data_IF_945763752202
#
_entry.id   IF_945763752202
#
_cell.length_a   1.000
_cell.length_b   1.000
_cell.length_c   1.000
_cell.angle_alpha   90.00
_cell.angle_beta   90.00
_cell.angle_gamma   90.00
#
_symmetry.space_group_name_H-M   'P 1'
#
loop_
_entity.id
_entity.type
_entity.pdbx_description
1 polymer ?
#
# COMPACT_ATOMS: atom_id res chain seq x y z
N UNK A 1 -49.15 -40.78 -3.76
CA UNK A 1 -49.31 -41.59 -4.39
C UNK A 1 -48.34 -42.33 -5.40
N UNK A 2 -47.36 -43.30 -5.35
CA UNK A 2 -47.01 -43.16 -7.00
C UNK A 2 -45.13 -42.92 -6.94
N UNK A 3 -43.80 -43.71 -6.28
CA UNK A 3 -42.54 -43.82 -6.63
C UNK A 3 -42.16 -44.33 -7.96
N UNK A 4 -41.56 -44.06 -8.95
CA UNK A 4 -40.48 -45.22 -9.31
C UNK A 4 -39.26 -43.99 -10.51
N UNK A 5 -38.10 -44.11 -9.83
CA UNK A 5 -37.50 -44.91 -10.10
C UNK A 5 -36.25 -44.92 -11.53
N UNK A 6 -34.96 -44.05 -11.62
CA UNK A 6 -33.95 -44.84 -12.04
C UNK A 6 -33.99 -45.15 -14.26
N UNK A 7 -32.78 -44.19 -14.15
CA UNK A 7 -31.63 -44.81 -16.04
C UNK A 7 -30.83 -43.58 -15.95
N UNK A 8 -29.54 -44.17 -15.53
CA UNK A 8 -28.24 -44.10 -16.18
C UNK A 8 -28.10 -44.36 -17.40
N UNK A 9 -26.51 -44.55 -17.64
CA UNK A 9 -25.74 -44.73 -18.71
C UNK A 9 -26.05 -44.29 -20.30
N UNK A 10 -24.97 -43.70 -20.63
CA UNK A 10 -23.94 -43.74 -21.69
C UNK A 10 -23.03 -43.26 -21.80
N UNK A 11 -21.47 -43.03 -21.11
CA UNK A 11 -20.38 -42.70 -21.65
C UNK A 11 -20.33 -43.04 -23.43
N UNK A 12 -19.40 -42.39 -23.88
CA UNK A 12 -18.53 -42.66 -24.91
C UNK A 12 -17.69 -41.56 -25.57
N UNK A 13 -16.59 -41.12 -25.35
CA UNK A 13 -15.24 -41.65 -25.47
C UNK A 13 -14.98 -40.57 -26.74
N UNK A 14 -14.15 -39.43 -26.30
CA UNK A 14 -12.54 -39.05 -27.72
C UNK A 14 -11.65 -39.32 -26.85
N UNK A 15 -10.70 -39.92 -26.58
CA UNK A 15 -9.22 -39.90 -26.62
C UNK A 15 -8.91 -39.07 -27.88
N UNK A 16 -7.68 -38.59 -27.93
CA UNK A 16 -6.78 -38.29 -28.83
C UNK A 16 -5.82 -37.53 -28.24
N UNK A 17 -4.92 -37.87 -28.21
CA UNK A 17 -3.11 -38.02 -27.69
C UNK A 17 -2.39 -36.87 -28.05
N UNK A 18 -2.02 -36.33 -27.15
CA UNK A 18 -0.56 -35.55 -26.86
C UNK A 18 0.17 -35.01 -28.27
N UNK A 19 0.21 -33.46 -28.24
CA UNK A 19 1.46 -32.50 -28.79
C UNK A 19 1.64 -31.82 -27.32
N UNK A 20 2.79 -33.03 -26.78
CA UNK A 20 3.77 -32.22 -25.67
C UNK A 20 4.69 -31.22 -26.04
N UNK A 21 4.13 -30.13 -26.38
CA UNK A 21 4.81 -28.68 -26.45
C UNK A 21 5.22 -27.98 -25.40
N UNK A 22 6.84 -28.59 -24.61
CA UNK A 22 7.32 -27.92 -23.76
C UNK A 22 7.40 -26.77 -24.12
N UNK A 23 6.34 -25.88 -23.61
CA UNK A 23 6.73 -24.60 -23.17
C UNK A 23 7.76 -23.81 -22.62
N UNK A 24 9.24 -24.13 -23.04
CA UNK A 24 9.92 -23.09 -22.31
C UNK A 24 9.42 -21.64 -22.12
N UNK A 25 8.53 -21.50 -21.38
CA UNK A 25 8.49 -20.08 -21.00
C UNK A 25 10.01 -19.88 -20.08
N UNK A 26 10.61 -19.17 -20.41
CA UNK A 26 11.70 -18.07 -19.70
C UNK A 26 10.42 -17.31 -19.07
N UNK A 27 10.23 -17.32 -18.28
CA UNK A 27 9.32 -16.49 -17.35
C UNK A 27 10.50 -15.13 -16.90
N UNK A 28 10.56 -14.76 -18.00
CA UNK A 28 10.96 -12.94 -17.61
C UNK A 28 10.32 -12.82 -16.13
N UNK A 29 11.18 -12.76 -15.18
CA UNK A 29 10.28 -12.13 -13.77
C UNK A 29 10.11 -10.74 -14.04
N UNK A 30 9.00 -10.59 -13.84
CA UNK A 30 8.52 -9.45 -14.34
C UNK A 30 8.89 -8.68 -12.89
N UNK A 31 9.59 -7.21 -13.10
CA UNK A 31 10.32 -6.64 -12.02
C UNK A 31 9.37 -5.89 -11.63
N UNK A 32 9.11 -5.42 -10.16
CA UNK A 32 8.16 -4.80 -9.10
C UNK A 32 7.72 -3.30 -10.01
N UNK A 33 8.87 -2.92 -10.73
CA UNK A 33 8.30 -1.49 -11.32
C UNK A 33 7.45 -2.08 -12.92
N UNK A 34 7.08 -3.31 -13.23
CA UNK A 34 5.89 -3.20 -14.26
C UNK A 34 4.80 -4.01 -13.74
N UNK A 35 4.74 -4.47 -12.69
CA UNK A 35 3.64 -4.77 -11.99
C UNK A 35 3.96 -5.48 -10.03
N UNK A 36 3.24 -4.23 -9.97
CA UNK A 36 3.92 -4.47 -8.42
C UNK A 36 2.26 -4.69 -7.61
N UNK A 37 1.30 -5.27 -8.32
CA UNK A 37 0.10 -5.38 -7.65
C UNK A 37 0.51 -7.03 -7.14
N UNK A 38 1.23 -7.83 -7.59
CA UNK A 38 1.13 -9.71 -6.88
C UNK A 38 2.53 -9.12 -5.60
N UNK A 39 3.07 -8.50 -5.90
CA UNK A 39 4.15 -8.34 -4.56
C UNK A 39 3.56 -7.48 -3.19
N UNK A 40 2.84 -6.15 -4.24
CA UNK A 40 1.73 -5.56 -2.78
C UNK A 40 1.07 -6.47 -1.82
N UNK A 41 0.11 -7.25 -2.96
CA UNK A 41 -1.16 -7.96 -1.89
C UNK A 41 -0.29 -9.43 -1.38
N UNK A 42 1.02 -9.66 -1.38
CA UNK A 42 1.68 -11.19 -0.55
C UNK A 42 1.49 -10.58 0.54
N UNK A 43 0.80 -11.61 1.67
CA UNK A 43 0.72 -11.80 2.73
C UNK A 43 2.30 -11.14 4.09
N UNK A 44 3.39 -11.97 3.67
CA UNK A 44 4.29 -11.16 4.07
C UNK A 44 4.95 -9.86 4.00
N UNK A 45 4.33 -9.26 2.40
CA UNK A 45 4.86 -7.76 2.39
C UNK A 45 3.54 -7.35 3.06
N UNK A 46 2.45 -7.23 3.07
CA UNK A 46 1.80 -6.69 4.02
C UNK A 46 1.72 -6.89 5.72
N UNK A 47 2.15 -8.13 6.30
CA UNK A 47 2.22 -8.19 7.90
C UNK A 47 3.55 -6.88 7.86
N UNK A 48 4.89 -6.77 6.93
CA UNK A 48 5.51 -6.09 6.94
C UNK A 48 5.28 -4.59 6.95
N UNK A 49 4.72 -4.25 6.22
CA UNK A 49 4.06 -2.95 5.81
C UNK A 49 3.22 -2.54 7.22
N UNK A 50 2.48 -3.39 7.92
CA UNK A 50 1.37 -3.29 8.39
C UNK A 50 2.48 -3.08 9.61
N UNK A 51 3.53 -3.88 10.50
CA UNK A 51 5.03 -3.64 11.69
C UNK A 51 5.21 -2.00 11.26
N UNK A 52 5.65 -2.08 10.14
CA UNK A 52 6.59 -0.61 9.76
C UNK A 52 5.50 0.65 9.98
N UNK A 53 4.21 0.37 10.14
CA UNK A 53 3.10 1.21 10.14
C UNK A 53 3.32 1.95 11.44
N UNK A 54 3.42 1.76 12.30
CA UNK A 54 3.42 1.79 14.29
C UNK A 54 2.08 1.90 14.79
N UNK A 55 1.06 1.20 14.62
CA UNK A 55 0.04 1.56 14.18
C UNK A 55 -0.55 2.71 16.23
N UNK A 56 -0.81 4.20 16.18
CA UNK A 56 -0.95 4.78 17.37
C UNK A 56 -2.63 4.45 17.17
N UNK A 57 -3.84 3.83 17.75
CA UNK A 57 -4.94 3.88 17.95
C UNK A 57 -5.34 5.30 18.35
N UNK A 58 -4.98 5.81 19.35
CA UNK A 58 -5.32 7.28 19.80
C UNK A 58 -5.08 8.22 18.45
N UNK A 59 -4.25 8.14 17.45
CA UNK A 59 -4.31 9.21 16.87
C UNK A 59 -5.25 8.95 15.40
N UNK A 60 -5.26 7.29 14.94
CA UNK A 60 -6.48 6.55 13.99
C UNK A 60 -7.57 7.33 14.33
N UNK A 61 -8.06 6.99 15.68
CA UNK A 61 -9.00 7.46 16.35
C UNK A 61 -9.63 9.17 16.46
N UNK A 62 -8.67 9.65 16.47
CA UNK A 62 -9.18 11.23 16.18
C UNK A 62 -10.55 11.66 15.94
N UNK A 63 -10.92 12.76 16.00
CA UNK A 63 -12.21 13.43 15.55
C UNK A 63 -11.58 14.20 14.78
N UNK A 64 -12.34 13.60 12.80
CA UNK A 64 -12.30 14.40 11.94
C UNK A 64 -13.07 15.29 11.66
N UNK A 65 -13.26 16.61 11.22
CA UNK A 65 -13.59 17.83 11.04
C UNK A 65 -14.32 17.20 9.21
N UNK A 66 -15.08 16.47 9.19
CA UNK A 66 -15.74 16.23 8.31
C UNK A 66 -16.97 16.92 7.43
N UNK A 67 -17.27 17.76 8.50
CA UNK A 67 -18.30 18.90 8.31
C UNK A 67 -20.10 17.90 8.82
N UNK A 68 -19.84 17.08 9.16
CA UNK A 68 -20.95 16.42 9.19
C UNK A 68 -21.35 16.42 10.73
N UNK A 69 -22.06 16.82 10.96
CA UNK A 69 -23.06 16.63 12.34
C UNK A 69 -22.77 15.71 13.16
N UNK A 70 -21.84 16.03 14.82
CA UNK A 70 -21.82 15.48 15.90
C UNK A 70 -23.21 15.03 16.36
N UNK A 71 -23.22 13.07 16.46
CA UNK A 71 -23.90 12.74 17.08
C UNK A 71 -23.60 13.08 19.05
N UNK A 72 -24.60 12.51 19.84
CA UNK A 72 -24.29 12.81 21.14
C UNK A 72 -23.69 11.49 21.59
N UNK A 73 -22.89 11.49 21.87
CA UNK A 73 -22.05 10.07 22.75
C UNK A 73 -22.86 9.30 23.65
N UNK A 74 -23.23 8.18 23.43
CA UNK A 74 -23.79 6.85 24.21
C UNK A 74 -22.35 7.16 25.29
N UNK A 75 -23.03 6.77 26.27
CA UNK A 75 -22.69 6.45 28.34
C UNK A 75 -23.05 4.74 28.51
N UNK A 76 -22.24 4.16 28.75
CA UNK A 76 -22.37 2.77 29.23
C UNK A 76 -21.63 2.07 30.04
N UNK A 77 -22.58 1.84 31.13
CA UNK A 77 -21.80 1.18 32.15
C UNK A 77 -21.04 0.02 31.90
N UNK A 78 -19.99 -0.74 32.17
CA UNK A 78 -18.91 -2.00 31.82
C UNK A 78 -18.47 -2.51 32.82
N UNK A 79 -18.44 -3.94 33.07
CA UNK A 79 -16.95 -4.25 33.81
C UNK A 79 -15.72 -4.54 33.00
N UNK A 80 -14.70 -4.93 33.70
CA UNK A 80 -13.04 -4.63 33.31
C UNK A 80 -12.93 -5.58 31.63
N UNK A 81 -13.69 -6.73 32.21
CA UNK A 81 -13.77 -8.08 31.07
C UNK A 81 -14.59 -7.39 29.93
N UNK A 82 -15.75 -6.48 29.92
CA UNK A 82 -16.67 -5.85 28.93
C UNK A 82 -15.86 -4.98 28.21
N UNK A 83 -15.02 -4.32 28.95
CA UNK A 83 -14.28 -2.83 28.53
C UNK A 83 -13.17 -3.52 27.68
N UNK A 84 -12.57 -4.60 28.27
CA UNK A 84 -11.45 -5.04 27.31
C UNK A 84 -12.23 -5.81 26.04
N UNK A 85 -13.32 -6.32 25.81
CA UNK A 85 -13.92 -6.90 24.71
C UNK A 85 -14.10 -5.62 23.60
N UNK A 86 -14.17 -4.55 24.38
CA UNK A 86 -15.25 -3.64 23.20
C UNK A 86 -13.78 -3.08 22.98
N UNK A 87 -12.79 -2.97 23.58
CA UNK A 87 -11.49 -2.29 22.92
C UNK A 87 -11.28 -2.87 21.76
N UNK A 88 -10.76 -3.97 21.73
CA UNK A 88 -10.60 -4.86 21.19
C UNK A 88 -11.11 -5.02 19.95
N UNK A 89 -12.73 -5.38 20.28
CA UNK A 89 -13.72 -5.01 19.20
C UNK A 89 -13.38 -3.45 18.20
N UNK A 90 -13.88 -3.04 19.12
CA UNK A 90 -13.45 -1.41 18.39
C UNK A 90 -11.53 -1.44 17.67
N UNK A 91 -10.48 -1.71 17.95
CA UNK A 91 -9.66 -2.09 17.06
C UNK A 91 -9.89 -2.92 16.15
N UNK A 92 -9.88 -3.81 16.00
CA UNK A 92 -10.47 -4.68 15.01
C UNK A 92 -11.37 -3.71 14.02
N UNK A 93 -12.63 -3.36 13.88
CA UNK A 93 -13.17 -1.78 13.33
C UNK A 93 -12.21 -0.93 12.47
N UNK A 94 -11.43 -0.42 13.86
CA UNK A 94 -10.51 0.95 12.76
C UNK A 94 -9.46 0.40 12.68
N UNK A 95 -9.10 -1.21 12.36
CA UNK A 95 -8.33 -1.39 11.50
C UNK A 95 -8.68 -1.86 10.10
N UNK A 96 -10.04 -2.27 9.82
CA UNK A 96 -10.58 -2.68 8.61
C UNK A 96 -11.35 -1.62 8.00
N UNK A 97 -11.70 -0.78 9.00
CA UNK A 97 -12.62 0.46 7.82
C UNK A 97 -11.41 1.66 7.56
N UNK A 98 -10.23 1.87 8.68
CA UNK A 98 -9.22 3.12 8.60
C UNK A 98 -8.14 3.25 7.93
N UNK A 99 -7.72 1.89 8.30
CA UNK A 99 -6.02 1.05 8.09
C UNK A 99 -6.19 0.46 6.78
N UNK A 100 -6.79 -0.10 6.40
CA UNK A 100 -7.01 -0.52 4.98
C UNK A 100 -6.19 0.14 3.83
N UNK A 101 -4.99 -0.37 3.34
CA UNK A 101 -4.10 0.09 2.48
C UNK A 101 -4.67 0.32 0.95
N UNK A 102 -4.58 1.73 0.36
CA UNK A 102 -5.06 2.13 -1.13
C UNK A 102 -4.13 1.05 -2.02
N UNK A 103 -4.59 0.29 -2.44
CA UNK A 103 -3.97 -1.26 -3.47
C UNK A 103 -3.26 -0.34 -4.22
N UNK A 104 -1.80 -0.89 -4.28
CA UNK A 104 -0.93 -0.16 -5.38
C UNK A 104 -0.89 -1.55 -6.83
N UNK A 105 -1.44 -0.87 -7.60
CA UNK A 105 -1.47 -1.23 -9.28
C UNK A 105 -0.68 -1.01 -10.36
N UNK A 106 -0.67 -1.57 -11.27
CA UNK A 106 0.15 -1.03 -12.59
C UNK A 106 -0.68 -0.04 -13.20
N UNK A 107 0.07 1.05 -13.70
CA UNK A 107 -0.55 2.44 -14.85
C UNK A 107 -1.42 1.76 -15.67
N UNK A 108 -2.94 2.16 -15.71
CA UNK A 108 -3.19 2.14 -17.28
C UNK A 108 -2.78 2.68 -18.75
N UNK A 109 -2.83 1.88 -19.42
CA UNK A 109 -2.77 2.63 -20.97
C UNK A 109 -3.59 2.96 -21.47
N UNK A 110 -4.11 4.33 -21.39
CA UNK A 110 -5.15 4.51 -22.72
C UNK A 110 -5.39 4.19 -24.11
N UNK A 111 -5.51 3.23 -24.29
CA UNK A 111 -5.09 2.26 -25.80
C UNK A 111 -6.64 2.88 -26.29
N UNK A 112 -6.57 3.32 -27.28
CA UNK A 112 -7.88 3.30 -27.91
C UNK A 112 -8.16 2.27 -28.77
N UNK A 113 -9.47 1.49 -28.56
CA UNK A 113 -9.98 0.55 -29.33
C UNK A 113 -11.39 0.92 -30.52
N UNK A 114 -10.89 1.11 -31.61
CA UNK A 114 -11.63 1.21 -32.63
C UNK A 114 -12.97 0.36 -32.78
N UNK A 115 -14.14 -0.32 -33.02
CA UNK A 115 -14.81 -0.89 -33.35
C UNK A 115 -15.05 -1.22 -34.40
N UNK A 116 -15.96 0.54 -34.96
CA UNK A 116 -16.48 0.56 -36.82
C UNK A 116 -15.57 2.09 -36.75
N UNK A 117 -15.53 1.87 -38.50
CA UNK A 117 -15.24 2.85 -39.01
C UNK A 117 -15.93 3.42 -40.01
N UNK A 118 -16.92 4.20 -40.54
CA UNK A 118 -18.00 4.39 -41.04
C UNK A 118 -17.95 6.30 -41.68
N UNK A 119 -17.08 5.49 -42.76
CA UNK A 119 -16.83 7.34 -43.39
C UNK A 119 -17.63 7.82 -44.02
N UNK A 120 -19.09 7.28 -44.51
CA UNK A 120 -20.73 8.16 -44.51
C UNK A 120 -21.46 8.58 -43.61
N UNK A 121 -20.53 8.66 -42.34
CA UNK A 121 -20.81 9.12 -41.21
C UNK A 121 -20.44 10.55 -41.27
N UNK A 122 -19.34 10.80 -41.65
CA UNK A 122 -18.35 11.90 -41.66
C UNK A 122 -19.27 13.43 -41.89
N UNK A 123 -18.83 14.19 -40.89
CA UNK A 123 -19.30 15.64 -40.78
C UNK A 123 -21.01 15.64 -40.55
N UNK A 124 -21.66 14.36 -40.47
CA UNK A 124 -22.90 14.47 -39.55
C UNK A 124 -23.67 15.35 -38.68
N UNK A 125 -22.16 15.51 -37.98
CA UNK A 125 -22.37 16.54 -36.79
C UNK A 125 -21.16 17.06 -36.44
N UNK A 126 -21.45 18.46 -35.62
CA UNK A 126 -19.80 18.68 -35.21
C UNK A 126 -19.41 18.27 -33.44
N UNK A 127 -20.32 17.38 -33.29
CA UNK A 127 -20.36 17.30 -31.93
C UNK A 127 -20.19 16.04 -31.80
N UNK A 128 -19.33 14.95 -30.40
CA UNK A 128 -19.37 14.07 -30.58
C UNK A 128 -20.13 13.13 -29.55
N UNK A 129 -20.41 12.05 -29.80
CA UNK A 129 -21.77 11.12 -28.81
C UNK A 129 -21.24 10.37 -28.02
N UNK A 130 -21.61 10.40 -27.09
CA UNK A 130 -21.16 9.24 -25.65
C UNK A 130 -22.17 8.27 -25.79
N UNK A 131 -22.23 7.01 -25.99
CA UNK A 131 -23.64 5.70 -25.37
C UNK A 131 -22.78 4.73 -24.42
N UNK A 132 -23.63 4.84 -23.32
CA UNK A 132 -23.42 4.20 -22.32
C UNK A 132 -24.63 3.46 -21.52
N UNK A 133 -24.00 2.45 -21.63
CA UNK A 133 -24.60 1.01 -21.02
C UNK A 133 -24.96 1.52 -19.48
N UNK A 134 -26.43 1.86 -18.71
CA UNK A 134 -26.64 2.18 -17.97
C UNK A 134 -27.06 0.37 -17.30
N UNK A 135 -27.52 -0.79 -17.52
CA UNK A 135 -27.91 -2.11 -16.65
C UNK A 135 -27.71 -1.61 -15.69
N UNK A 136 -28.44 -2.36 -14.68
CA UNK A 136 -28.24 -2.59 -13.05
C UNK A 136 -27.59 -4.02 -13.12
N UNK A 137 -26.41 -4.07 -12.20
CA UNK A 137 -25.65 -5.48 -11.80
C UNK A 137 -24.73 -5.49 -12.64
N UNK A 138 -24.64 -4.84 -13.42
CA UNK A 138 -22.61 -4.95 -13.93
C UNK A 138 -21.85 -4.12 -12.88
N UNK A 139 -20.84 -4.78 -12.99
CA UNK A 139 -19.74 -3.79 -12.27
C UNK A 139 -19.21 -2.73 -13.62
N UNK A 140 -19.17 -1.62 -12.98
CA UNK A 140 -18.44 -0.15 -13.39
C UNK A 140 -17.38 -0.83 -14.51
N UNK A 141 -16.20 -1.06 -14.01
CA UNK A 141 -15.14 -1.66 -15.12
C UNK A 141 -15.81 -2.57 -16.18
N UNK A 142 -16.44 -2.79 -16.24
CA UNK A 142 -17.07 -3.93 -17.05
C UNK A 142 -18.01 -3.36 -18.17
N UNK A 143 -18.58 -2.36 -17.61
CA UNK A 143 -19.77 -1.55 -18.45
C UNK A 143 -19.10 -0.67 -19.91
N UNK A 144 -19.97 -1.34 -20.78
CA UNK A 144 -19.34 -0.67 -22.60
C UNK A 144 -19.89 0.84 -22.71
N UNK A 145 -18.76 1.86 -22.49
CA UNK A 145 -18.99 3.54 -22.79
C UNK A 145 -17.70 3.21 -24.23
N UNK A 146 -18.89 3.76 -25.02
CA UNK A 146 -18.55 3.97 -26.24
C UNK A 146 -19.03 5.46 -27.21
N UNK A 147 -17.62 5.95 -28.16
CA UNK A 147 -17.93 7.64 -28.35
C UNK A 147 -17.57 7.17 -30.31
N UNK A 148 -18.75 7.84 -30.99
CA UNK A 148 -18.52 8.30 -32.19
C UNK A 148 -18.22 9.49 -32.20
N UNK A 149 -17.22 9.50 -33.20
CA UNK A 149 -16.56 10.67 -33.55
C UNK A 149 -17.13 11.17 -34.65
N UNK A 150 -16.95 12.76 -35.10
CA UNK A 150 -17.67 13.78 -36.39
C UNK A 150 -16.70 13.06 -37.59
N UNK A 151 -15.85 12.33 -37.26
CA UNK A 151 -15.53 11.69 -38.19
C UNK A 151 -16.10 10.04 -39.01
N UNK A 152 -17.17 9.72 -38.13
CA UNK A 152 -17.29 9.09 -38.21
C UNK A 152 -17.21 7.58 -37.66
N UNK A 153 -16.13 7.67 -37.05
CA UNK A 153 -15.50 6.53 -36.08
C UNK A 153 -15.61 6.13 -35.28
N UNK A 154 -16.42 5.38 -34.89
CA UNK A 154 -16.78 4.21 -33.30
C UNK A 154 -15.77 3.93 -32.90
N UNK A 155 -15.53 4.16 -31.35
CA UNK A 155 -14.07 3.96 -30.21
C UNK A 155 -15.00 3.55 -29.22
N UNK A 156 -14.23 3.15 -28.41
CA UNK A 156 -14.30 2.90 -26.93
C UNK A 156 -13.76 4.15 -26.20
N UNK A 157 -14.20 3.92 -25.35
CA UNK A 157 -14.18 6.10 -24.36
C UNK A 157 -12.79 5.84 -23.83
N UNK A 158 -12.46 6.84 -23.84
CA UNK A 158 -11.00 7.20 -23.24
C UNK A 158 -10.91 7.16 -21.51
N UNK A 159 -9.85 7.08 -20.95
CA UNK A 159 -10.19 6.76 -19.29
C UNK A 159 -10.95 7.67 -19.05
N UNK A 160 -10.24 9.08 -19.27
CA UNK A 160 -11.05 10.59 -18.46
C UNK A 160 -12.47 10.56 -18.81
N UNK A 161 -12.56 10.28 -20.52
CA UNK A 161 -14.20 10.24 -20.63
C UNK A 161 -15.27 9.44 -19.61
N UNK A 162 -14.62 7.85 -19.93
CA UNK A 162 -15.04 6.85 -19.20
C UNK A 162 -15.44 7.55 -17.71
N UNK A 163 -13.93 7.97 -16.71
CA UNK A 163 -14.69 8.59 -15.73
C UNK A 163 -15.41 9.53 -14.87
N UNK A 164 -15.64 10.49 -15.69
CA UNK A 164 -16.73 11.40 -16.00
C UNK A 164 -17.46 10.85 -16.08
N UNK A 165 -18.32 10.15 -17.39
CA UNK A 165 -19.64 9.33 -17.55
C UNK A 165 -20.51 8.63 -16.87
N UNK A 166 -18.78 8.05 -16.00
CA UNK A 166 -19.71 6.76 -14.96
C UNK A 166 -19.85 8.20 -13.85
N UNK A 167 -19.43 8.89 -13.34
CA UNK A 167 -19.82 9.87 -12.08
C UNK A 167 -20.81 10.72 -12.55
N UNK A 168 -21.31 10.70 -13.82
CA UNK A 168 -22.62 11.60 -14.20
C UNK A 168 -24.02 10.32 -13.70
N UNK A 169 -23.93 9.08 -14.50
CA UNK A 169 -24.76 7.77 -14.12
C UNK A 169 -24.48 7.46 -12.90
N UNK A 170 -23.77 7.20 -11.96
CA UNK A 170 -23.33 6.07 -11.24
C UNK A 170 -22.48 7.51 -10.01
N UNK A 171 -23.06 8.54 -9.41
CA UNK A 171 -22.30 9.28 -8.78
C UNK A 171 -21.59 8.93 -7.71
N UNK A 172 -20.41 8.95 -6.90
CA UNK A 172 -19.45 8.65 -5.97
C UNK A 172 -19.77 9.80 -4.98
N UNK A 173 -20.10 9.51 -3.94
CA UNK A 173 -19.76 10.86 -3.15
C UNK A 173 -18.79 11.60 -2.37
N UNK A 174 -18.35 12.52 -2.76
CA UNK A 174 -16.73 12.98 -2.89
C UNK A 174 -16.59 13.31 -4.09
N UNK A 175 -16.62 12.46 -4.73
CA UNK A 175 -16.14 12.43 -6.66
C UNK A 175 -16.44 13.35 -7.30
N UNK A 176 -15.58 14.64 -7.54
CA UNK A 176 -16.27 15.39 -8.47
C UNK A 176 -16.10 15.64 -10.08
N UNK A 177 -17.24 15.63 -11.39
CA UNK A 177 -16.85 15.61 -12.67
C UNK A 177 -15.78 16.10 -13.20
N UNK A 178 -15.54 16.99 -12.82
CA UNK A 178 -13.80 17.96 -12.92
C UNK A 178 -13.05 17.41 -12.03
N UNK A 179 -11.45 17.57 -12.26
CA UNK A 179 -10.82 17.18 -11.58
C UNK A 179 -10.37 18.11 -10.56
N UNK A 180 -10.68 18.40 -9.52
CA UNK A 180 -10.03 19.84 -8.74
C UNK A 180 -8.88 20.06 -8.73
N UNK A 181 -9.13 21.96 -9.16
CA UNK A 181 -7.34 22.34 -9.15
C UNK A 181 -6.20 21.68 -8.19
N UNK A 182 -6.68 21.65 -6.85
CA UNK A 182 -5.42 21.63 -5.70
C UNK A 182 -5.07 20.35 -6.37
N UNK A 183 -5.19 19.78 -7.37
CA UNK A 183 -3.98 18.33 -7.79
C UNK A 183 -2.90 19.30 -8.68
N UNK A 184 -3.28 20.71 -9.43
CA UNK A 184 -2.03 21.06 -10.10
C UNK A 184 -1.04 22.19 -9.49
N UNK A 185 -0.20 22.68 -10.65
CA UNK A 185 0.58 24.00 -10.32
C UNK A 185 -0.33 25.20 -9.84
N UNK A 186 -0.07 25.94 -9.32
CA UNK A 186 0.40 25.89 -8.30
C UNK A 186 -0.02 25.70 -6.83
N UNK A 187 -1.33 25.50 -6.83
CA UNK A 187 -1.94 24.98 -5.34
C UNK A 187 -1.52 23.61 -4.24
N UNK A 188 -0.86 22.68 -5.16
CA UNK A 188 -0.27 21.81 -5.16
C UNK A 188 0.56 21.71 -4.26
N UNK A 189 1.72 22.72 -4.86
CA UNK A 189 2.65 22.66 -4.21
C UNK A 189 2.33 23.62 -2.75
N UNK A 190 1.66 23.96 -2.57
CA UNK A 190 1.54 25.23 -1.64
C UNK A 190 0.83 24.01 -0.49
N UNK A 191 0.05 23.59 -1.19
CA UNK A 191 -0.40 22.01 0.03
C UNK A 191 0.94 21.09 0.56
N UNK A 192 1.77 21.06 -0.30
CA UNK A 192 2.84 19.91 -0.22
C UNK A 192 4.06 20.90 0.90
N UNK A 193 3.99 22.20 0.94
CA UNK A 193 4.52 23.21 1.63
C UNK A 193 3.97 23.21 3.21
N UNK A 194 2.83 23.23 3.31
CA UNK A 194 1.78 23.20 4.65
C UNK A 194 2.05 21.67 5.06
N UNK A 195 2.47 20.72 4.01
CA UNK A 195 2.59 19.20 4.62
C UNK A 195 1.23 18.49 5.31
N UNK A 196 -0.03 18.95 4.12
CA UNK A 196 -1.00 18.60 4.50
C UNK A 196 -1.45 17.23 3.25
N UNK A 197 -0.31 15.98 3.66
CA UNK A 197 0.20 15.04 2.88
C UNK A 197 -1.24 14.10 2.98
N UNK A 198 -1.82 14.08 4.16
CA UNK A 198 -3.08 12.98 4.10
C UNK A 198 -4.35 13.34 3.65
N UNK A 199 -4.43 14.79 3.51
CA UNK A 199 -5.57 15.06 2.83
C UNK A 199 -5.74 15.16 1.45
N UNK A 200 -4.47 15.34 0.69
CA UNK A 200 -3.93 15.31 -0.25
C UNK A 200 -4.02 14.00 -1.00
N UNK A 201 -3.56 12.79 -0.47
CA UNK A 201 -3.84 11.28 -0.76
C UNK A 201 -5.34 11.07 -0.54
N UNK A 202 -6.21 11.37 0.66
CA UNK A 202 -7.22 11.03 0.94
C UNK A 202 -8.32 11.39 -0.65
N UNK A 203 -7.70 12.93 -0.54
CA UNK A 203 -8.80 13.52 -2.12
C UNK A 203 -8.49 12.70 -3.41
N UNK A 204 -6.83 12.42 -3.55
CA UNK A 204 -6.95 11.52 -4.74
C UNK A 204 -7.10 10.15 -4.76
N UNK A 205 -7.86 9.23 -3.83
CA UNK A 205 -8.15 8.20 -2.95
C UNK A 205 -9.68 8.25 -3.62
N UNK A 206 -10.21 9.50 -3.51
CA UNK A 206 -11.80 9.25 -3.61
C UNK A 206 -11.96 10.47 -4.65
N UNK A 207 -11.41 10.42 -5.55
CA UNK A 207 -11.17 11.56 -7.23
C UNK A 207 -11.07 10.63 -7.89
N UNK A 208 -10.28 9.82 -7.99
CA UNK A 208 -9.20 9.04 -9.49
C UNK A 208 -9.40 7.00 -8.95
N UNK A 209 -9.11 6.71 -9.99
CA UNK A 209 -8.81 5.56 -9.55
C UNK A 209 -7.63 4.83 -9.66
N UNK A 210 -7.69 3.54 -8.88
CA UNK A 210 -6.06 3.09 -8.07
C UNK A 210 -5.36 3.17 -9.39
N UNK A 211 -5.54 2.84 -10.59
CA UNK A 211 -4.80 2.45 -12.21
C UNK A 211 -5.16 4.09 -12.70
N UNK A 212 -5.49 4.78 -12.61
CA UNK A 212 -5.37 6.30 -13.09
C UNK A 212 -4.00 7.00 -13.15
N UNK A 213 -3.28 7.44 -14.38
CA UNK A 213 -1.75 7.83 -14.09
C UNK A 213 -1.95 9.09 -13.59
N UNK A 214 -3.21 9.38 -13.44
CA UNK A 214 -2.85 11.06 -12.54
C UNK A 214 -3.08 10.69 -10.93
N UNK A 215 -3.41 9.45 -10.23
CA UNK A 215 -3.41 9.14 -8.70
C UNK A 215 -1.66 8.46 -9.11
N UNK A 216 -1.50 8.24 -9.68
CA UNK A 216 0.31 7.67 -9.57
C UNK A 216 1.09 9.51 -9.62
N UNK A 217 0.69 9.87 -10.41
CA UNK A 217 1.77 11.45 -10.52
C UNK A 217 1.14 11.70 -9.20
N UNK A 218 0.29 12.16 -8.67
CA UNK A 218 0.03 12.76 -7.50
C UNK A 218 0.48 12.02 -6.51
N UNK A 219 0.13 10.73 -6.15
CA UNK A 219 0.93 10.12 -5.07
C UNK A 219 2.57 9.81 -4.95
N UNK A 220 3.10 9.81 -6.32
CA UNK A 220 4.72 10.00 -6.57
C UNK A 220 5.17 11.25 -5.73
N UNK A 221 4.58 12.22 -6.18
CA UNK A 221 5.15 13.54 -6.36
C UNK A 221 4.86 13.51 -3.89
N UNK A 222 4.00 13.41 -3.60
CA UNK A 222 3.52 13.55 -2.47
C UNK A 222 4.94 12.35 -1.91
N UNK A 223 4.64 11.21 -2.27
CA UNK A 223 6.01 10.41 -1.44
C UNK A 223 7.79 11.05 -1.46
N UNK A 224 8.10 11.60 -2.78
CA UNK A 224 8.98 12.14 -3.25
C UNK A 224 9.19 13.57 -1.98
N UNK A 225 8.05 14.37 -2.23
CA UNK A 225 8.36 15.25 -1.11
C UNK A 225 8.37 14.87 0.65
N UNK A 226 7.84 14.14 0.73
CA UNK A 226 8.21 13.28 2.53
C UNK A 226 9.44 12.91 2.41
N UNK A 227 9.96 12.36 1.49
CA UNK A 227 11.30 11.64 1.56
C UNK A 227 12.44 12.78 1.42
N UNK A 228 11.96 13.75 0.85
CA UNK A 228 12.93 15.06 0.74
C UNK A 228 13.14 15.79 2.00
N UNK A 229 11.74 15.96 2.73
CA UNK A 229 11.68 16.38 3.86
C UNK A 229 11.83 15.71 5.51
N UNK A 230 12.10 14.86 5.10
CA UNK A 230 11.87 13.51 6.18
C UNK A 230 10.60 13.72 7.29
N UNK A 231 9.79 13.86 6.44
CA UNK A 231 8.07 14.04 7.02
C UNK A 231 7.17 12.79 7.12
N UNK A 232 8.22 11.49 7.47
CA UNK A 232 7.50 10.08 7.93
C UNK A 232 6.35 10.27 8.97
N UNK A 233 6.53 11.08 10.16
CA UNK A 233 5.64 10.63 11.09
C UNK A 233 4.37 11.39 10.91
N UNK A 234 4.04 12.34 10.14
CA UNK A 234 2.98 12.74 8.97
C UNK A 234 1.92 11.35 8.90
N UNK A 235 2.20 11.11 7.75
CA UNK A 235 2.09 9.59 7.65
C UNK A 235 1.89 8.41 8.76
N UNK A 236 2.35 8.21 9.52
CA UNK A 236 2.82 7.53 10.27
C UNK A 236 1.60 7.06 10.84
N UNK A 237 0.86 5.63 11.40
CA UNK A 237 -0.86 5.17 11.72
C UNK A 237 -1.50 5.88 10.64
N UNK A 238 -1.46 6.12 9.95
CA UNK A 238 -2.08 6.42 8.19
C UNK A 238 -2.08 4.96 7.27
N UNK A 239 -3.24 5.10 6.46
CA UNK A 239 -3.54 3.71 5.20
C UNK A 239 -2.27 4.21 4.73
N UNK A 240 -2.25 5.39 4.25
CA UNK A 240 -1.06 5.49 3.23
C UNK A 240 0.70 5.20 3.30
N UNK A 241 0.58 5.16 4.68
CA UNK A 241 1.88 4.21 5.23
C UNK A 241 2.76 3.74 4.34
N UNK A 242 2.00 2.78 4.38
CA UNK A 242 2.58 1.15 3.91
C UNK A 242 2.92 0.97 2.04
N UNK A 243 1.53 2.00 1.11
CA UNK A 243 1.79 2.12 0.13
C UNK A 243 3.11 3.47 -0.35
N UNK A 244 3.40 4.26 0.61
CA UNK A 244 4.51 5.27 0.74
C UNK A 244 5.91 4.30 0.55
N UNK A 245 5.88 3.73 1.43
CA UNK A 245 7.03 2.75 1.95
C UNK A 245 7.64 1.99 0.53
N UNK A 246 6.04 0.86 0.47
CA UNK A 246 6.40 -0.10 -0.89
C UNK A 246 6.95 0.95 -1.73
N UNK A 247 5.99 2.17 -2.39
CA UNK A 247 7.16 3.17 -3.31
C UNK A 247 8.54 3.13 -3.57
N UNK A 248 8.92 3.52 -1.82
CA UNK A 248 10.51 3.81 -1.53
C UNK A 248 11.16 2.94 -1.98
N UNK A 249 10.83 1.75 -1.55
CA UNK A 249 11.40 0.51 -1.18
C UNK A 249 11.80 0.17 -3.47
N UNK A 250 10.31 -0.07 -3.61
CA UNK A 250 10.52 -0.30 -5.23
C UNK A 250 11.64 0.42 -5.85
N UNK A 251 11.32 2.00 -5.74
CA UNK A 251 12.34 3.17 -6.45
C UNK A 251 13.95 2.99 -5.77
N UNK A 252 14.48 1.72 -4.61
CA UNK A 252 15.32 1.47 -4.24
C UNK A 252 15.93 2.76 -3.19
N UNK A 253 14.66 3.93 -2.52
CA UNK A 253 15.53 5.04 -1.89
C UNK A 253 14.71 5.04 -0.28
N UNK A 254 15.10 3.80 0.14
CA UNK A 254 14.94 3.73 1.24
C UNK A 254 15.76 4.34 2.91
N UNK A 255 17.23 4.57 2.49
CA UNK A 255 18.14 5.29 3.51
C UNK A 255 17.41 6.26 4.36
N UNK A 256 16.46 7.28 3.67
CA UNK A 256 16.33 8.24 4.64
C UNK A 256 15.07 8.21 5.80
N UNK A 257 14.58 7.10 5.36
CA UNK A 257 13.54 6.16 6.52
C UNK A 257 14.27 5.56 7.11
N UNK A 258 15.27 4.66 6.68
CA UNK A 258 16.40 3.73 7.54
C UNK A 258 16.65 4.73 8.33
N UNK A 259 17.24 5.92 7.85
CA UNK A 259 17.87 6.55 9.01
C UNK A 259 16.70 6.83 10.19
N UNK A 260 15.79 7.30 9.71
CA UNK A 260 15.12 8.01 10.96
C UNK A 260 14.29 6.72 11.70
N UNK A 261 14.18 5.59 10.77
CA UNK A 261 14.12 4.00 12.04
C UNK A 261 15.16 3.90 12.79
N UNK A 262 16.36 4.38 12.80
CA UNK A 262 17.68 3.91 13.01
C UNK A 262 18.06 4.86 14.41
N UNK A 263 17.46 6.24 14.26
CA UNK A 263 17.53 7.38 15.09
C UNK A 263 16.25 7.05 16.10
N UNK A 264 15.29 6.49 16.01
CA UNK A 264 14.31 5.83 16.97
C UNK A 264 14.72 4.98 17.24
N UNK A 265 14.14 4.26 18.75
CA UNK A 265 14.69 3.48 19.48
C UNK A 265 14.03 1.83 18.78
N UNK A 266 13.74 1.95 17.24
CA UNK A 266 12.68 0.75 16.94
C UNK A 266 13.69 0.62 15.61
N UNK A 267 14.33 -0.37 15.79
CA UNK A 267 15.10 -1.63 15.27
C UNK A 267 14.74 -2.32 14.23
N UNK A 268 13.65 -3.34 15.37
CA UNK A 268 12.49 -3.93 14.57
C UNK A 268 11.91 -3.55 13.56
N UNK A 269 11.77 -2.50 13.26
CA UNK A 269 11.33 -2.10 11.82
C UNK A 269 12.45 -1.70 10.85
N UNK A 270 13.52 -0.96 11.39
CA UNK A 270 14.60 -0.88 10.45
C UNK A 270 14.76 -2.14 9.50
N UNK A 271 14.95 -3.28 10.52
CA UNK A 271 15.65 -4.78 10.12
C UNK A 271 13.85 -5.25 8.65
N UNK A 272 12.74 -4.95 9.40
CA UNK A 272 11.48 -5.20 8.59
C UNK A 272 11.44 -4.24 7.50
N UNK A 273 12.02 -3.15 7.24
CA UNK A 273 12.59 -2.29 6.03
C UNK A 273 13.42 -3.11 5.23
N UNK A 274 14.43 -3.33 5.72
CA UNK A 274 15.69 -4.02 4.86
C UNK A 274 15.52 -5.42 4.50
N UNK A 275 14.85 -6.14 4.96
CA UNK A 275 13.65 -7.79 4.77
C UNK A 275 12.84 -7.26 3.53
N UNK A 276 11.84 -6.27 3.47
CA UNK A 276 11.22 -6.11 2.28
C UNK A 276 12.04 -5.83 1.56
N UNK A 277 12.83 -4.50 1.53
CA UNK A 277 13.94 -4.28 0.07
C UNK A 277 14.12 -5.73 -0.39
N UNK A 278 15.03 -6.74 0.33
CA UNK A 278 15.50 -7.97 -0.35
C UNK A 278 14.27 -8.84 -1.15
N UNK A 279 13.25 -9.15 -0.20
CA UNK A 279 12.06 -9.49 -0.82
C UNK A 279 11.57 -9.24 -2.82
N UNK A 280 11.45 -7.65 -2.22
CA UNK A 280 11.10 -6.72 -3.61
C UNK A 280 12.22 -7.09 -4.49
N UNK A 281 13.54 -7.04 -4.28
CA UNK A 281 14.86 -6.93 -4.77
C UNK A 281 15.68 -7.90 -5.03
N UNK A 282 14.81 -9.47 -5.80
CA UNK A 282 15.55 -10.70 -5.58
C UNK A 282 17.24 -10.89 -6.63
N UNK A 283 17.06 -10.29 -7.21
CA UNK A 283 18.12 -10.02 -8.36
C UNK A 283 19.45 -9.54 -7.52
N UNK A 284 19.15 -8.70 -6.53
CA UNK A 284 20.61 -8.34 -6.13
C UNK A 284 21.84 -9.33 -5.24
N UNK A 285 22.69 -9.19 -5.62
CA UNK A 285 23.45 -10.57 -5.21
C UNK A 285 23.36 -10.88 -3.65
N UNK A 286 23.02 -9.39 -2.68
CA UNK A 286 23.06 -9.53 -1.27
C UNK A 286 21.37 -10.16 -0.62
N UNK A 287 20.77 -10.37 -1.85
CA UNK A 287 19.70 -10.79 -1.59
C UNK A 287 19.39 -12.36 -0.29
N UNK A 288 20.28 -13.30 -1.12
CA UNK A 288 20.41 -14.73 -0.86
C UNK A 288 20.84 -14.62 0.27
N UNK A 289 22.46 -14.15 0.60
CA UNK A 289 23.19 -14.12 1.81
C UNK A 289 22.51 -13.17 3.05
N UNK A 290 21.58 -12.44 2.54
CA UNK A 290 20.88 -11.85 3.81
C UNK A 290 19.94 -12.57 4.30
N UNK A 291 19.72 -13.71 4.32
CA UNK A 291 18.15 -14.14 4.88
C UNK A 291 18.79 -15.36 6.27
N UNK A 292 20.49 -15.85 6.19
CA UNK A 292 20.51 -16.10 7.19
C UNK A 292 20.82 -15.07 8.24
N UNK A 293 21.00 -14.14 8.19
CA UNK A 293 22.28 -12.73 9.00
C UNK A 293 20.75 -12.46 10.46
N UNK A 294 21.36 -12.16 10.92
CA UNK A 294 20.92 -11.84 12.32
C UNK A 294 20.32 -10.16 12.06
N UNK A 295 19.51 -9.41 12.67
CA UNK A 295 18.49 -8.65 12.45
C UNK A 295 19.57 -7.28 12.36
N UNK A 296 20.99 -7.17 13.17
CA UNK A 296 22.00 -5.71 12.86
C UNK A 296 22.55 -6.06 11.90
N UNK A 297 22.93 -7.43 12.01
CA UNK A 297 23.90 -7.38 10.81
C UNK A 297 22.98 -7.27 9.31
N UNK A 298 22.56 -7.61 9.24
CA UNK A 298 21.36 -7.24 7.85
C UNK A 298 21.74 -5.72 7.49
N UNK A 299 21.61 -4.94 8.93
CA UNK A 299 21.58 -4.19 8.00
C UNK A 299 22.90 -3.00 8.02
N UNK A 300 23.91 -3.49 8.86
CA UNK A 300 25.06 -3.50 8.56
C UNK A 300 25.51 -4.27 6.81
N UNK A 301 24.90 -5.28 6.52
CA UNK A 301 25.15 -5.62 5.11
C UNK A 301 24.74 -5.03 4.63
N UNK A 302 23.33 -4.49 4.23
CA UNK A 302 22.46 -3.49 3.48
C UNK A 302 23.47 -2.44 3.30
N UNK A 303 23.91 -1.17 4.45
CA UNK A 303 24.91 -0.36 4.20
C UNK A 303 25.76 -0.21 3.31
N UNK A 304 26.57 -1.93 3.35
CA UNK A 304 28.02 -1.97 2.61
C UNK A 304 27.79 -2.23 1.51
N UNK A 305 26.52 -2.81 0.80
CA UNK A 305 26.25 -3.00 -0.50
C UNK A 305 25.52 -2.40 -1.63
N UNK A 306 24.81 -1.82 -0.91
CA UNK A 306 22.86 -1.79 -1.30
C UNK A 306 23.28 -0.22 -1.15
N UNK A 307 23.55 0.75 0.23
CA UNK A 307 23.32 2.08 0.06
C UNK A 307 23.42 3.30 -0.22
N UNK A 308 22.43 3.82 -0.59
CA UNK A 308 23.36 5.42 -1.48
C UNK A 308 24.06 6.33 -0.61
N UNK A 309 23.04 6.50 0.66
CA UNK A 309 23.74 7.33 1.41
C UNK A 309 24.32 6.74 2.48
N UNK A 310 25.45 5.96 2.62
CA UNK A 310 25.94 4.92 3.10
C UNK A 310 26.75 5.65 4.83
N UNK A 311 27.21 6.46 4.54
CA UNK A 311 27.64 7.48 5.49
C UNK A 311 27.28 7.75 6.53
N UNK A 312 25.53 7.70 5.84
CA UNK A 312 24.48 8.70 7.37
C UNK A 312 24.02 7.44 7.60
N UNK A 313 23.44 5.88 7.02
CA UNK A 313 23.35 4.84 7.44
C UNK A 313 24.01 4.49 8.71
N UNK A 314 25.57 4.49 8.34
CA UNK A 314 26.51 3.94 9.27
C UNK A 314 26.89 4.69 10.69
N UNK A 315 26.51 6.20 10.43
CA UNK A 315 26.67 6.76 11.72
C UNK A 315 25.37 6.79 12.47
N UNK A 316 24.35 6.95 11.95
CA UNK A 316 22.89 5.92 12.36
C UNK A 316 22.63 5.09 13.12
N UNK A 317 23.50 3.39 12.57
CA UNK A 317 23.57 2.18 13.13
C UNK A 317 24.37 2.48 14.44
N UNK A 318 25.53 2.89 14.51
CA UNK A 318 26.79 3.69 15.30
C UNK A 318 26.08 4.37 16.70
N UNK A 319 25.30 5.40 16.36
CA UNK A 319 23.86 5.86 16.91
C UNK A 319 23.13 5.00 17.79
N UNK A 320 22.74 4.25 17.25
CA UNK A 320 21.60 2.93 17.87
C UNK A 320 22.50 2.09 18.63
N UNK A 321 23.82 1.41 18.10
CA UNK A 321 24.47 1.29 19.28
C UNK A 321 24.70 1.61 20.55
N UNK A 322 25.19 2.68 20.55
CA UNK A 322 25.44 3.30 21.53
C UNK A 322 24.65 3.88 22.58
N UNK A 323 23.26 3.98 22.29
CA UNK A 323 22.10 4.15 22.79
C UNK A 323 21.86 2.51 23.48
N UNK A 324 21.81 1.81 23.07
CA UNK A 324 21.22 0.21 23.09
C UNK A 324 21.87 -0.01 24.44
N UNK A 325 23.40 0.58 24.45
CA UNK A 325 24.24 0.47 25.15
C UNK A 325 24.10 1.31 26.63
N UNK A 326 23.81 2.36 26.59
CA UNK A 326 23.61 3.41 27.26
C UNK A 326 21.77 3.13 27.94
N UNK A 327 20.92 2.57 27.45
CA UNK A 327 19.81 1.98 27.78
C UNK A 327 19.87 0.54 29.31
N UNK A 328 21.00 -0.24 28.42
CA UNK A 328 21.24 -1.38 29.82
C UNK A 328 22.17 -1.19 30.51
N UNK A 329 23.08 -0.19 30.24
CA UNK A 329 23.80 0.65 31.40
C UNK A 329 22.74 1.08 32.75
N UNK A 330 21.85 1.92 32.19
CA UNK A 330 20.87 2.15 33.01
C UNK A 330 19.80 1.37 33.67
N UNK A 331 19.50 0.40 32.90
CA UNK A 331 18.39 -1.07 33.01
C UNK A 331 19.36 -1.62 34.39
N UNK A 332 20.79 -2.27 34.19
CA UNK A 332 21.34 -2.26 35.21
C UNK A 332 21.39 -1.50 36.63
N UNK A 333 21.92 -0.35 36.07
CA UNK A 333 21.68 0.33 37.14
C UNK A 333 20.07 0.81 38.02
N UNK A 334 19.21 0.43 37.50
CA UNK A 334 18.12 0.71 38.05
C UNK A 334 17.57 -0.87 38.94
N UNK A 335 17.96 -1.79 38.27
CA UNK A 335 17.52 -3.42 38.75
C UNK A 335 18.59 -3.12 40.47
N UNK A 336 19.79 -2.50 40.21
CA UNK A 336 20.83 -2.28 41.53
C UNK A 336 20.21 -1.23 42.68
N UNK A 337 19.31 -0.14 42.38
CA UNK A 337 18.77 0.77 42.83
C UNK A 337 17.50 0.23 43.87
N UNK A 338 17.16 -0.49 42.58
CA UNK A 338 15.59 -1.50 43.55
C UNK A 338 16.44 -2.57 44.20
N UNK A 339 17.47 -3.44 44.85
CA UNK A 339 17.67 -4.10 45.28
C UNK A 339 17.79 -5.10 44.68
N UNK A 340 17.36 -5.70 43.57
CA UNK A 340 17.67 -6.70 42.94
C UNK A 340 19.37 -6.93 42.35
N UNK A 341 20.24 -7.09 43.42
CA UNK A 341 21.56 -6.98 42.59
C UNK A 341 22.06 -8.93 43.07
N UNK A 342 22.32 -9.15 41.87
CA UNK A 342 22.73 -10.64 41.62
C UNK A 342 22.58 -11.84 42.49
N UNK A 343 21.98 -12.41 42.97
CA UNK A 343 22.15 -13.98 43.70
C UNK A 343 22.91 -14.79 42.84
N UNK A 344 23.80 -14.67 42.15
CA UNK A 344 24.00 -15.66 40.98
C UNK A 344 25.60 -15.63 41.24
N UNK A 345 26.09 -15.19 41.93
CA UNK A 345 27.70 -15.61 41.81
C UNK A 345 28.30 -15.98 43.29
N UNK A 346 27.85 -16.54 44.13
CA UNK A 346 28.40 -17.50 46.09
C UNK A 346 27.96 -18.87 45.30
N UNK A 347 28.36 -19.75 44.33
CA UNK A 347 28.45 -21.40 45.00
C UNK A 347 29.90 -21.68 43.75
N UNK A 348 30.74 -21.53 43.83
CA UNK A 348 32.13 -22.28 43.01
C UNK A 348 33.02 -22.15 43.90
N UNK A 349 33.61 -22.03 45.16
CA UNK A 349 34.98 -22.47 45.73
C UNK A 349 34.60 -22.71 47.32
N UNK A 350 33.69 -24.25 47.54
CA UNK A 350 34.01 -24.84 48.53
C UNK A 350 33.93 -26.24 48.47
N UNK A 351 34.82 -27.23 48.94
CA UNK A 351 35.09 -28.76 48.45
C UNK A 351 35.16 -28.93 47.07
N UNK A 352 36.70 -29.77 46.51
CA UNK A 352 37.57 -30.60 47.58
C UNK A 352 38.88 -30.32 47.29
#
# INVERSE_FOLDING_TARGET
>A
MMSSRKGMILRRFYKQSAWNCRSCSSQSKASVLDDPAPFFFNENVQQLLKKLTRIDYTKVSRVHKTGQRLNVGEYKFMTDEELEQSRLQAIQKLEDIRLQMPPVVKESKDTIRVLVDDPGLKDYDTAKFVFTDISYGINTRDRKIVVREPTGTLRHARMAERNRITQVYFPVNGKQLTVPQMFYEPYLEDLLKRKEYVFILDRACLQFDPDDPEYHRITKEVYRHINAWNSYDILRSTRHFGPMVFYLVSEKKIDNLLVELLQSPAIDEAVSLVRLYYILHPDVASATEAQDKDSLELIEYYTKHESLQKHNVEHAVLFCLKLKKETQEMEVSIKKAHGQADTSQDNQNVTN
#
